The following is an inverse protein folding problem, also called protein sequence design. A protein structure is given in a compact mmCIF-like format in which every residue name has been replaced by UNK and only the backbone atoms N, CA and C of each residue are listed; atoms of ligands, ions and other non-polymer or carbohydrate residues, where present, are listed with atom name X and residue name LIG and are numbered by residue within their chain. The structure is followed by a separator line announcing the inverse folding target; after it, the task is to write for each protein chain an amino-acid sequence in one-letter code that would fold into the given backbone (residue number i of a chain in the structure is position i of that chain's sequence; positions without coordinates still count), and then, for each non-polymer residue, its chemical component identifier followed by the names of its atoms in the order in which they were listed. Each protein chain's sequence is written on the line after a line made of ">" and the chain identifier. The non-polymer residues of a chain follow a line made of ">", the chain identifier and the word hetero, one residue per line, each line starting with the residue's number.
data_IF_668710429414
#
_entry.id   IF_668710429414
#
_cell.length_a   1.000
_cell.length_b   1.000
_cell.length_c   1.000
_cell.angle_alpha   90.00
_cell.angle_beta   90.00
_cell.angle_gamma   90.00
#
_symmetry.space_group_name_H-M   'P 1'
#
loop_
_entity.id
_entity.type
_entity.pdbx_description
1 polymer ?
#
# COMPACT_ATOMS: atom_id res chain seq x y z
N UNK A 1 -10.93 16.79 12.60
CA UNK A 1 -10.02 16.14 11.57
C UNK A 1 -10.80 16.33 10.47
N UNK A 2 -10.08 16.28 9.35
CA UNK A 2 -10.59 16.30 8.04
C UNK A 2 -11.41 15.22 7.64
N UNK A 3 -12.72 15.16 7.15
CA UNK A 3 -13.49 14.68 7.21
C UNK A 3 -12.70 13.36 5.07
N UNK A 4 -12.21 12.39 4.85
CA UNK A 4 -11.72 11.96 4.21
C UNK A 4 -12.79 10.95 3.12
N UNK A 5 -13.10 11.17 2.02
CA UNK A 5 -13.95 9.97 1.48
C UNK A 5 -12.90 8.81 0.66
N UNK A 6 -12.54 8.21 1.11
CA UNK A 6 -11.66 7.44 0.42
C UNK A 6 -12.08 6.82 -1.17
N UNK A 7 -11.50 7.13 -1.80
CA UNK A 7 -11.73 6.34 -3.41
C UNK A 7 -11.55 5.26 -3.84
N UNK A 8 -11.87 3.91 -4.32
CA UNK A 8 -11.70 2.62 -4.25
C UNK A 8 -12.16 2.19 -5.92
N UNK A 9 -11.84 1.47 -6.16
CA UNK A 9 -12.36 0.26 -7.77
C UNK A 9 -12.04 -0.99 -7.04
N UNK A 10 -13.77 -1.42 -7.03
CA UNK A 10 -14.48 -2.45 -6.52
C UNK A 10 -14.55 -3.98 -7.88
N UNK A 11 -14.01 -4.78 -7.76
CA UNK A 11 -14.42 -5.75 -8.41
C UNK A 11 -14.96 -7.10 -7.94
N UNK A 12 -15.80 -7.87 -8.35
CA UNK A 12 -16.49 -9.00 -8.14
C UNK A 12 -17.79 -8.29 -7.11
N UNK A 13 -18.06 -9.66 -6.44
CA UNK A 13 -19.32 -9.79 -5.26
C UNK A 13 -18.40 -11.03 -4.16
N UNK A 14 -19.25 -11.15 -3.06
CA UNK A 14 -18.54 -11.62 -1.99
C UNK A 14 -18.21 -11.30 -0.80
N UNK A 15 -17.24 -11.54 -0.23
CA UNK A 15 -16.64 -11.78 1.09
C UNK A 15 -15.61 -10.42 0.56
N UNK A 16 -15.64 -9.09 1.58
CA UNK A 16 -14.66 -7.80 1.27
C UNK A 16 -13.11 -8.50 1.64
N UNK A 17 -12.39 -8.15 0.47
CA UNK A 17 -10.84 -8.10 0.78
C UNK A 17 -10.39 -6.79 -0.15
N UNK A 18 -10.26 -5.77 1.15
CA UNK A 18 -9.85 -4.64 0.92
C UNK A 18 -8.01 -4.56 1.08
N UNK A 19 -7.83 -3.82 -0.33
CA UNK A 19 -6.44 -3.49 -0.55
C UNK A 19 -5.73 -2.16 -0.19
N UNK A 20 -4.79 -2.18 0.38
CA UNK A 20 -4.36 -0.86 0.74
C UNK A 20 -3.02 -0.75 -0.18
N UNK A 21 -2.66 0.21 -1.08
CA UNK A 21 -1.49 0.26 -1.75
C UNK A 21 0.14 0.68 -0.74
N UNK A 22 1.34 0.83 -0.99
CA UNK A 22 2.06 1.29 -0.68
C UNK A 22 2.45 2.93 -0.90
N UNK A 23 3.17 3.38 -0.21
CA UNK A 23 4.01 5.08 -0.81
C UNK A 23 4.16 5.26 -2.15
N UNK A 24 3.30 5.92 -2.85
CA UNK A 24 3.47 6.88 -4.29
C UNK A 24 2.35 5.54 -5.28
N UNK A 25 1.85 4.52 -4.37
CA UNK A 25 0.92 3.93 -5.20
C UNK A 25 -0.87 3.99 -5.32
N UNK A 26 -1.71 3.07 -5.96
CA UNK A 26 -2.63 3.75 -5.95
C UNK A 26 -3.35 2.04 -6.43
N UNK A 27 -4.51 2.20 -6.42
CA UNK A 27 -5.70 1.41 -5.94
C UNK A 27 -5.73 0.70 -7.67
N UNK A 28 -4.63 1.08 -8.94
CA UNK A 28 -4.70 0.79 -10.38
C UNK A 28 -3.63 -0.05 -10.42
N UNK A 29 -2.69 -0.01 -9.45
CA UNK A 29 -1.59 -1.37 -9.10
C UNK A 29 -1.89 -2.65 -8.77
N UNK A 30 -3.07 -2.76 -8.17
CA UNK A 30 -4.02 -4.12 -8.01
C UNK A 30 -4.56 -5.01 -8.77
N UNK A 31 -5.23 -3.99 -9.99
CA UNK A 31 -6.06 -4.83 -11.00
C UNK A 31 -5.92 -6.03 -11.09
N UNK A 32 -4.71 -6.56 -11.59
CA UNK A 32 -4.48 -7.61 -11.95
C UNK A 32 -5.21 -8.84 -11.17
N UNK A 33 -3.99 -8.46 -9.87
CA UNK A 33 -4.86 -9.47 -8.52
C UNK A 33 -6.10 -9.46 -8.15
N UNK A 34 -6.80 -7.99 -7.85
CA UNK A 34 -7.96 -7.94 -7.98
C UNK A 34 -9.03 -8.92 -8.97
N UNK A 35 -8.73 -9.39 -9.92
CA UNK A 35 -9.55 -9.86 -10.99
C UNK A 35 -8.88 -11.50 -10.30
N UNK A 36 -7.80 -11.74 -10.17
CA UNK A 36 -7.64 -13.13 -9.87
C UNK A 36 -8.46 -13.39 -8.40
N UNK A 37 -8.50 -12.62 -7.72
CA UNK A 37 -9.06 -12.52 -6.21
C UNK A 37 -10.61 -13.00 -6.30
N UNK A 38 -11.47 -12.40 -7.27
CA UNK A 38 -12.78 -12.05 -7.67
C UNK A 38 -13.18 -13.53 -8.24
N UNK A 39 -12.03 -14.19 -9.15
CA UNK A 39 -12.70 -15.78 -9.44
C UNK A 39 -12.78 -16.96 -8.58
N UNK A 40 -12.30 -16.57 -7.18
CA UNK A 40 -12.12 -17.03 -6.13
C UNK A 40 -13.33 -16.65 -5.06
N UNK A 41 -14.36 -16.38 -5.30
CA UNK A 41 -15.35 -15.50 -4.60
C UNK A 41 -15.30 -14.40 -3.72
N UNK A 42 -14.11 -13.08 -3.97
CA UNK A 42 -13.84 -12.16 -2.84
C UNK A 42 -15.01 -11.01 -4.12
N UNK A 43 -15.11 -10.21 -3.04
CA UNK A 43 -15.25 -8.63 -3.43
C UNK A 43 -13.84 -8.12 -3.31
N UNK A 44 -13.18 -7.18 -4.52
CA UNK A 44 -11.93 -6.82 -4.00
C UNK A 44 -12.34 -5.41 -3.70
N UNK A 45 -11.89 -4.57 -3.07
CA UNK A 45 -11.85 -2.99 -2.38
C UNK A 45 -10.28 -2.71 -2.99
N UNK A 46 -10.35 -2.41 -4.01
CA UNK A 46 -8.53 -1.40 -4.42
C UNK A 46 -8.69 -0.17 -3.83
N UNK A 47 -8.21 0.45 -2.69
CA UNK A 47 -8.35 1.44 -2.14
C UNK A 47 -7.66 2.58 -2.33
N UNK A 48 -7.72 3.54 -2.95
CA UNK A 48 -6.32 4.76 -2.89
C UNK A 48 -6.99 5.13 -1.46
N UNK A 49 -5.34 5.14 -0.82
CA UNK A 49 -5.43 5.71 0.42
C UNK A 49 -5.53 7.52 0.13
N UNK A 50 -5.57 7.97 1.38
CA UNK A 50 -5.63 9.69 1.58
C UNK A 50 -3.86 10.33 0.52
N UNK A 51 -4.15 11.37 0.54
CA UNK A 51 -3.26 11.94 -0.49
C UNK A 51 -2.53 11.05 -1.90
N UNK A 52 -3.29 9.87 -2.38
CA UNK A 52 -2.65 9.04 -3.55
C UNK A 52 -3.85 8.89 -4.13
N UNK A 53 -3.70 8.53 -5.36
CA UNK A 53 -4.94 8.23 -6.65
C UNK A 53 -6.18 9.66 -6.78
N UNK A 54 -7.03 8.84 -6.58
CA UNK A 54 -8.10 9.96 -6.74
C UNK A 54 -8.72 10.27 -5.27
N UNK A 55 -8.59 9.91 -3.96
CA UNK A 55 -8.84 10.15 -2.77
C UNK A 55 -8.53 11.20 -2.78
N UNK A 56 -9.03 12.09 -1.22
CA UNK A 56 -8.81 13.68 -1.30
C UNK A 56 -6.81 13.22 -1.02
N UNK A 57 -6.85 14.97 -1.35
CA UNK A 57 -5.41 15.43 -0.95
C UNK A 57 -5.75 16.22 0.30
N UNK A 58 -4.69 16.16 1.21
CA UNK A 58 -4.99 16.34 2.78
C UNK A 58 -3.69 17.02 3.39
N UNK A 59 -3.75 17.96 4.21
CA UNK A 59 -2.39 18.32 4.74
C UNK A 59 -1.11 17.07 5.88
N UNK A 60 -2.40 16.41 6.55
CA UNK A 60 -1.92 15.26 7.43
C UNK A 60 -1.55 13.68 6.97
N UNK A 61 -0.52 12.86 7.12
CA UNK A 61 -0.49 11.87 6.77
C UNK A 61 0.83 10.60 7.79
N UNK A 62 -0.57 10.10 8.67
CA UNK A 62 -0.03 9.61 9.30
C UNK A 62 -0.70 8.46 9.73
N UNK A 63 -0.46 7.03 10.27
CA UNK A 63 -1.05 6.04 10.30
C UNK A 63 -2.03 5.89 11.38
N UNK A 64 -2.03 7.11 11.96
CA UNK A 64 -4.07 6.99 12.78
C UNK A 64 -4.96 7.76 11.68
N UNK A 65 -4.27 8.91 11.37
CA UNK A 65 -5.40 9.61 9.85
C UNK A 65 -5.72 8.07 8.92
N UNK A 66 -4.65 7.66 8.38
CA UNK A 66 -5.14 6.31 7.84
C UNK A 66 -5.89 5.62 7.98
N UNK A 67 -5.64 5.04 9.13
CA UNK A 67 -6.88 4.27 10.21
C UNK A 67 -7.88 4.87 10.19
N UNK A 68 -8.37 5.78 10.58
CA UNK A 68 -9.76 6.50 10.63
C UNK A 68 -10.07 6.68 9.28
N UNK A 69 -9.44 6.90 8.67
CA UNK A 69 -10.12 7.15 6.89
C UNK A 69 -10.58 5.33 6.58
N UNK A 70 -9.76 4.13 6.98
CA UNK A 70 -9.86 3.16 6.46
C UNK A 70 -11.02 2.43 7.23
N UNK A 71 -11.46 3.06 8.50
CA UNK A 71 -12.41 2.79 9.37
C UNK A 71 -14.36 3.41 8.70
N UNK A 72 -14.14 4.50 8.62
CA UNK A 72 -14.99 5.17 7.39
C UNK A 72 -15.46 4.89 6.34
N UNK A 73 -13.94 4.29 5.72
CA UNK A 73 -14.36 3.77 4.52
C UNK A 73 -15.35 2.57 4.81
N UNK A 74 -14.95 1.71 5.80
CA UNK A 74 -15.60 0.01 5.69
C UNK A 74 -17.06 0.29 6.77
N UNK A 75 -17.58 1.74 7.55
CA UNK A 75 -18.91 1.61 8.00
C UNK A 75 -19.74 2.25 6.62
N UNK A 76 -19.35 3.08 6.10
CA UNK A 76 -19.83 3.16 4.86
C UNK A 76 -20.45 2.94 3.85
N UNK A 77 -19.95 1.69 3.27
CA UNK A 77 -19.73 0.77 2.42
C UNK A 77 -20.04 -0.37 3.08
N UNK A 78 -20.57 -0.53 4.64
CA UNK A 78 -21.55 -1.62 5.25
C UNK A 78 -20.64 -2.85 5.37
N UNK A 79 -19.56 -2.73 5.16
CA UNK A 79 -18.76 -3.68 5.22
C UNK A 79 -18.75 -4.70 6.47
N UNK A 80 -18.75 -5.91 6.34
CA UNK A 80 -18.62 -7.29 7.50
C UNK A 80 -17.46 -8.31 6.98
N UNK A 81 -17.28 -8.59 8.04
CA UNK A 81 -16.60 -10.38 7.63
C UNK A 81 -15.08 -9.65 6.86
N UNK A 82 -14.21 -8.24 7.29
CA UNK A 82 -13.58 -7.93 6.57
C UNK A 82 -12.32 -8.42 6.47
N UNK A 83 -11.45 -9.19 5.53
CA UNK A 83 -10.09 -9.32 5.44
C UNK A 83 -9.32 -8.10 4.78
N UNK A 84 -8.11 -7.86 5.59
CA UNK A 84 -7.40 -6.51 5.17
C UNK A 84 -6.30 -6.72 4.48
N UNK A 85 -5.85 -6.57 3.30
CA UNK A 85 -4.11 -6.53 2.43
C UNK A 85 -3.74 -5.13 2.80
N UNK A 86 -2.38 -5.26 3.07
CA UNK A 86 -1.68 -4.18 2.94
C UNK A 86 -0.17 -3.69 2.24
N UNK A 87 0.18 -3.52 1.42
CA UNK A 87 1.40 -3.45 1.21
C UNK A 87 2.49 -2.12 1.67
N UNK A 88 3.59 -2.54 2.20
CA UNK A 88 4.51 -1.19 2.61
C UNK A 88 3.66 -0.67 3.43
N UNK A 89 3.57 0.65 3.23
CA UNK A 89 2.81 2.15 3.79
C UNK A 89 1.78 1.44 3.98
N UNK A 90 0.83 0.69 3.37
CA UNK A 90 -0.33 0.33 2.90
C UNK A 90 -0.71 -1.05 4.41
N UNK A 91 0.55 -1.37 4.59
CA UNK A 91 0.77 -2.63 5.58
C UNK A 91 0.84 -2.41 6.87
N UNK A 92 1.33 -1.35 7.11
CA UNK A 92 1.22 -0.08 8.40
C UNK A 92 0.37 0.27 8.51
N UNK A 93 -0.49 0.58 7.73
CA UNK A 93 -1.68 1.24 7.59
C UNK A 93 -3.03 0.26 8.57
N UNK A 94 -2.96 -0.98 7.93
CA UNK A 94 -3.68 -2.32 8.41
C UNK A 94 -3.00 -2.76 9.79
N UNK A 95 -1.96 -2.61 9.54
CA UNK A 95 -1.19 -3.37 11.44
C UNK A 95 -1.65 -2.18 12.42
N UNK A 96 -1.66 -0.75 12.12
CA UNK A 96 -2.19 0.35 13.13
C UNK A 96 -3.84 0.07 13.22
N UNK A 97 -4.63 -0.06 11.98
CA UNK A 97 -6.25 -0.40 12.38
C UNK A 97 -6.54 -1.71 12.92
N UNK A 98 -5.65 -3.07 12.55
CA UNK A 98 -5.88 -4.26 13.72
C UNK A 98 -5.66 -3.95 14.68
N UNK A 99 -4.92 -3.50 15.20
CA UNK A 99 -4.45 -3.10 16.85
C UNK A 99 -5.87 -2.42 17.32
N UNK A 100 -6.36 -1.03 17.00
CA UNK A 100 -7.42 -0.37 17.41
C UNK A 100 -8.91 -0.90 17.31
N UNK A 101 -9.00 -1.10 16.19
CA UNK A 101 -10.12 -1.75 15.91
C UNK A 101 -10.40 -3.49 15.49
N UNK A 102 -10.01 -4.49 16.29
CA UNK A 102 -10.06 -5.76 16.10
C UNK A 102 -11.06 -6.12 15.54
N UNK A 103 -11.89 -6.12 16.02
CA UNK A 103 -13.67 -6.76 15.80
C UNK A 103 -14.14 -6.06 14.52
N UNK A 104 -13.27 -5.44 14.00
CA UNK A 104 -13.32 -5.09 12.36
C UNK A 104 -13.34 -5.89 11.52
N UNK A 105 -12.25 -6.76 12.02
CA UNK A 105 -11.77 -7.26 10.79
C UNK A 105 -11.49 -8.66 10.93
N UNK A 106 -11.73 -9.73 10.32
CA UNK A 106 -11.45 -11.02 10.15
C UNK A 106 -10.47 -11.42 10.30
N UNK A 107 -9.52 -11.18 9.37
CA UNK A 107 -7.98 -11.77 9.27
C UNK A 107 -7.38 -10.72 8.23
N UNK A 108 -5.84 -10.27 8.55
CA UNK A 108 -5.29 -9.60 7.74
C UNK A 108 -4.23 -10.20 6.77
N UNK A 109 -3.29 -9.34 5.77
CA UNK A 109 -2.32 -9.98 4.94
C UNK A 109 -1.10 -8.94 4.85
N UNK A 110 0.02 -8.81 5.32
CA UNK A 110 0.75 -7.88 5.24
C UNK A 110 2.12 -8.07 4.28
N UNK A 111 2.00 -7.05 3.13
CA UNK A 111 3.43 -7.82 2.54
C UNK A 111 4.55 -6.65 2.08
N UNK A 112 5.47 -7.72 2.60
CA UNK A 112 6.73 -7.17 2.86
C UNK A 112 6.71 -5.66 3.46
N UNK A 113 6.25 -5.78 4.75
CA UNK A 113 6.90 -4.70 5.92
C UNK A 113 6.63 -5.20 7.11
N UNK A 114 7.28 -4.92 8.66
CA UNK A 114 7.10 -5.13 9.53
C UNK A 114 6.97 -4.55 10.73
N UNK A 115 6.29 -4.43 11.68
CA UNK A 115 5.93 -3.41 12.49
C UNK A 115 7.17 -2.53 13.68
N UNK A 116 8.36 -2.85 12.66
CA UNK A 116 9.36 -1.82 13.75
C UNK A 116 9.86 -0.41 12.45
N UNK A 117 10.14 0.32 13.46
CA UNK A 117 10.83 1.58 12.41
C UNK A 117 11.89 1.62 11.37
N UNK A 118 11.52 2.41 10.36
CA UNK A 118 12.25 2.57 9.25
C UNK A 118 12.83 4.02 9.16
N UNK A 119 14.11 3.29 8.73
CA UNK A 119 15.06 5.13 8.27
C UNK A 119 14.26 5.50 6.90
N UNK A 120 13.97 6.84 7.08
CA UNK A 120 13.53 7.31 5.80
C UNK A 120 14.59 7.55 4.56
N UNK A 121 14.47 6.53 3.40
CA UNK A 121 15.35 6.68 2.03
C UNK A 121 14.50 7.14 1.30
N UNK A 122 13.33 7.31 1.03
CA UNK A 122 12.68 8.09 0.14
C UNK A 122 13.00 9.45 -0.41
N UNK A 123 13.91 10.10 0.27
CA UNK A 123 14.64 11.76 -0.10
C UNK A 123 14.73 11.64 -1.78
N UNK A 124 15.44 10.34 -1.81
CA UNK A 124 16.31 11.01 -3.97
C UNK A 124 14.99 10.84 -4.52
N UNK A 125 13.72 10.01 -4.15
CA UNK A 125 12.81 9.64 -5.27
C UNK A 125 11.95 11.50 -4.89
N UNK A 126 11.96 11.39 -3.76
CA UNK A 126 11.36 12.78 -3.71
C UNK A 126 11.94 14.21 -4.56
N UNK A 127 13.02 14.43 -4.75
CA UNK A 127 14.06 15.37 -5.05
C UNK A 127 14.06 15.19 -6.88
N UNK A 128 13.94 13.67 -7.09
CA UNK A 128 13.47 13.39 -8.60
C UNK A 128 12.61 13.85 -9.00
N UNK A 129 10.87 13.53 -8.26
CA UNK A 129 9.88 14.16 -8.57
C UNK A 129 9.56 15.39 -8.53
N UNK A 130 10.05 16.30 -7.79
CA UNK A 130 9.97 17.72 -7.45
C UNK A 130 10.51 18.19 -8.62
N UNK A 131 11.59 17.94 -9.18
CA UNK A 131 12.57 18.39 -9.76
C UNK A 131 11.45 18.64 -11.66
N UNK A 132 10.70 17.68 -11.37
CA UNK A 132 9.75 18.20 -12.51
C UNK A 132 8.90 19.20 -12.47
N UNK A 133 9.64 20.14 -13.77
CA UNK A 133 8.38 21.53 -14.04
C UNK A 133 7.00 20.88 -15.25
N UNK A 134 6.33 20.85 -14.99
CA UNK A 134 4.81 19.97 -15.74
C UNK A 134 4.68 21.37 -16.47
N UNK A 135 5.02 22.43 -16.42
CA UNK A 135 4.85 23.58 -17.41
C UNK A 135 5.58 23.35 -18.76
N UNK A 136 6.89 22.82 -18.46
CA UNK A 136 8.01 22.63 -19.20
C UNK A 136 8.32 21.32 -19.81
N UNK A 137 8.32 20.15 -18.43
CA UNK A 137 8.47 19.00 -19.04
C UNK A 137 6.54 18.38 -19.54
N UNK A 138 6.48 18.76 -20.62
CA UNK A 138 4.79 18.60 -20.78
C UNK A 138 4.63 16.94 -21.49
N UNK A 139 5.40 16.08 -21.54
CA UNK A 139 4.91 14.97 -21.99
C UNK A 139 5.57 13.91 -21.36
N UNK A 140 4.94 12.32 -21.02
CA UNK A 140 5.52 11.36 -20.73
C UNK A 140 6.70 11.29 -20.73
N UNK A 141 7.08 11.08 -22.00
CA UNK A 141 8.72 10.82 -22.61
C UNK A 141 9.66 12.01 -21.92
N UNK A 142 9.14 13.22 -21.77
CA UNK A 142 10.14 14.05 -21.38
C UNK A 142 10.55 13.75 -19.96
N UNK A 143 9.44 13.69 -18.84
CA UNK A 143 9.23 13.32 -17.63
C UNK A 143 10.11 11.85 -17.32
N UNK A 144 10.11 10.82 -17.76
CA UNK A 144 10.71 9.63 -17.88
C UNK A 144 11.81 9.70 -17.92
N UNK A 145 12.55 10.71 -19.14
CA UNK A 145 13.91 10.84 -19.36
C UNK A 145 14.55 11.94 -18.66
N UNK A 146 13.97 12.32 -18.12
CA UNK A 146 14.95 13.23 -16.78
C UNK A 146 14.59 12.51 -15.24
N UNK A 147 13.64 11.65 -15.15
CA UNK A 147 13.67 11.07 -13.82
C UNK A 147 14.87 9.82 -14.07
N UNK A 148 14.93 9.24 -15.43
CA UNK A 148 16.05 8.28 -15.54
C UNK A 148 17.63 8.80 -15.61
N UNK A 149 17.41 10.33 -15.50
CA UNK A 149 18.96 11.04 -15.15
C UNK A 149 18.95 11.32 -13.59
N UNK A 150 18.48 11.14 -12.73
CA UNK A 150 18.59 10.94 -11.40
C UNK A 150 18.49 9.75 -10.95
N UNK A 151 17.60 8.51 -11.51
CA UNK A 151 17.28 7.41 -11.08
C UNK A 151 17.70 6.45 -11.29
N UNK A 152 18.54 5.44 -11.07
CA UNK A 152 18.91 4.45 -11.70
C UNK A 152 17.98 3.01 -11.93
N UNK A 153 16.92 2.77 -11.38
CA UNK A 153 15.85 2.12 -11.35
C UNK A 153 15.09 2.12 -12.04
N UNK A 154 14.87 1.52 -13.40
CA UNK A 154 13.41 1.37 -14.32
C UNK A 154 12.69 1.15 -13.59
N UNK A 155 12.54 -0.10 -13.05
CA UNK A 155 11.26 -0.16 -12.37
C UNK A 155 10.72 0.75 -11.61
N UNK A 156 11.46 2.05 -10.43
CA UNK A 156 10.73 2.39 -9.99
C UNK A 156 10.74 3.72 -10.67
N UNK A 157 11.16 4.28 -11.90
CA UNK A 157 11.00 4.81 -12.57
C UNK A 157 9.72 4.46 -13.45
N UNK A 158 9.13 3.70 -14.24
CA UNK A 158 7.81 2.89 -14.78
C UNK A 158 6.98 2.96 -13.47
N UNK A 159 7.31 2.72 -11.89
CA UNK A 159 5.73 2.72 -11.11
C UNK A 159 6.35 4.15 -11.00
N UNK A 160 6.33 5.19 -10.93
CA UNK A 160 5.95 6.51 -10.54
C UNK A 160 5.52 6.88 -12.24
N UNK A 161 5.86 6.49 -12.79
CA UNK A 161 5.37 7.01 -14.75
C UNK A 161 4.07 6.77 -14.68
N UNK A 162 3.69 5.55 -13.82
CA UNK A 162 2.06 5.14 -13.70
C UNK A 162 1.33 6.19 -13.01
N UNK A 163 1.49 6.79 -12.31
CA UNK A 163 0.71 8.05 -11.77
C UNK A 163 0.66 9.33 -11.70
N UNK A 164 1.52 9.26 -13.34
CA UNK A 164 1.36 10.62 -14.01
C UNK A 164 -0.03 10.50 -14.66
N UNK A 165 -0.93 11.69 -14.85
CA UNK A 165 -2.29 11.70 -15.02
C UNK A 165 -2.34 13.26 -15.94
N UNK A 166 -3.06 12.98 -16.96
CA UNK A 166 -3.76 14.64 -17.72
C UNK A 166 -4.77 15.45 -16.70
N UNK A 167 -3.73 16.34 -15.64
CA UNK A 167 -4.64 17.24 -14.91
C UNK A 167 -5.69 17.86 -16.19
N UNK A 168 -5.54 18.64 -17.21
CA UNK A 168 -6.30 18.91 -18.54
C UNK A 168 -5.35 18.37 -19.52
N UNK A 169 -5.74 19.08 -20.55
CA UNK A 169 -5.92 18.76 -22.00
C UNK A 169 -3.92 19.04 -22.43
N UNK A 170 -3.03 20.41 -21.70
CA UNK A 170 -2.39 20.36 -21.50
C UNK A 170 -0.68 20.45 -20.53
N UNK A 171 -1.69 19.69 -19.12
CA UNK A 171 -1.25 19.72 -17.75
C UNK A 171 -1.14 18.37 -17.69
N UNK A 172 -0.11 17.95 -17.48
CA UNK A 172 0.50 16.33 -16.70
C UNK A 172 0.72 16.96 -14.89
N UNK A 173 0.11 15.77 -14.26
CA UNK A 173 0.37 15.88 -13.07
C UNK A 173 0.58 14.33 -12.54
N UNK A 174 1.12 14.36 -10.85
CA UNK A 174 1.35 13.44 -10.35
C UNK A 174 -0.47 13.16 -9.55
N UNK A 175 -0.54 11.83 -9.34
CA UNK A 175 -1.74 11.30 -8.41
C UNK A 175 -1.78 11.44 -7.47
N UNK A 176 -0.44 11.83 -6.86
CA UNK A 176 -0.33 11.86 -5.29
C UNK A 176 0.23 13.19 -4.99
N UNK A 177 -0.71 14.02 -3.80
CA UNK A 177 0.45 15.02 -3.60
C UNK A 177 1.68 15.52 -2.80
N UNK A 178 2.35 15.07 -3.14
CA UNK A 178 4.11 15.04 -3.07
C UNK A 178 4.22 16.06 -1.97
N UNK A 179 3.63 17.26 -1.97
CA UNK A 179 4.29 18.27 -0.93
C UNK A 179 3.71 17.56 0.46
N UNK A 180 2.47 17.13 0.71
CA UNK A 180 1.97 16.50 1.84
C UNK A 180 3.23 15.23 1.93
N UNK A 181 2.94 14.67 1.48
CA UNK A 181 4.08 13.22 1.72
C UNK A 181 5.54 13.67 2.34
N UNK A 182 6.02 14.46 1.12
CA UNK A 182 7.48 15.08 2.01
C UNK A 182 7.18 15.42 3.30
N UNK A 183 6.57 16.38 3.72
CA UNK A 183 6.43 16.88 4.87
C UNK A 183 6.13 15.68 5.83
N UNK A 184 5.37 14.87 5.54
CA UNK A 184 5.17 13.76 7.05
C UNK A 184 5.76 12.82 6.30
N UNK A 185 7.09 12.80 5.69
CA UNK A 185 7.80 11.53 5.38
C UNK A 185 8.26 10.72 6.49
N UNK A 186 8.60 11.56 7.61
CA UNK A 186 9.02 10.63 8.48
C UNK A 186 7.67 9.92 9.74
N UNK A 187 6.56 10.13 9.04
CA UNK A 187 5.82 9.42 9.77
C UNK A 187 5.32 8.21 8.78
N UNK A 188 5.90 8.45 7.82
CA UNK A 188 5.85 7.03 7.04
C UNK A 188 7.02 5.79 7.86
N UNK A 189 7.69 5.99 8.21
CA UNK A 189 9.19 5.38 8.94
C UNK A 189 8.43 5.08 10.26
N UNK A 190 7.38 5.30 10.81
CA UNK A 190 7.41 5.05 12.50
C UNK A 190 7.04 3.74 12.44
N UNK A 191 7.43 3.58 13.98
CA UNK A 191 7.13 1.88 14.33
C UNK A 191 5.34 1.49 14.42
N UNK A 192 4.69 0.47 14.84
CA UNK A 192 3.65 0.71 15.15
C UNK A 192 4.00 0.94 16.39
N UNK A 193 2.51 1.34 17.11
CA UNK A 193 2.90 1.55 18.60
C UNK A 193 2.10 0.29 19.25
N UNK A 194 2.13 0.17 20.63
CA UNK A 194 1.52 -0.66 21.64
C UNK A 194 0.85 -1.40 20.87
N UNK A 195 0.21 -2.81 21.04
CA UNK A 195 -0.79 -3.54 20.92
C UNK A 195 -0.70 -4.39 20.02
N UNK A 196 -1.87 -5.53 19.92
CA UNK A 196 -1.66 -7.09 19.59
C UNK A 196 -2.96 -6.95 19.04
N UNK A 197 -2.70 -8.16 17.62
CA UNK A 197 -4.33 -8.51 16.83
C UNK A 197 -3.57 -10.06 17.49
N UNK A 198 -5.20 -10.86 17.53
CA UNK A 198 -5.03 -12.09 17.59
C UNK A 198 -5.35 -12.99 16.31
N UNK A 199 -5.85 -12.04 15.73
CA UNK A 199 -6.93 -12.65 14.51
C UNK A 199 -5.81 -13.97 13.24
N UNK A 200 -6.41 -14.37 12.60
CA UNK A 200 -5.43 -14.99 11.62
C UNK A 200 -4.71 -14.10 10.38
N UNK A 201 -3.74 -14.30 10.48
CA UNK A 201 -2.76 -12.72 9.58
C UNK A 201 -1.53 -14.14 9.44
N UNK A 202 -1.31 -13.15 7.88
CA UNK A 202 -0.03 -13.78 6.68
C UNK A 202 0.74 -12.01 6.57
N UNK A 203 2.15 -12.68 6.59
CA UNK A 203 3.00 -11.97 6.44
C UNK A 203 4.20 -12.57 5.35
N UNK A 204 4.14 -11.83 4.23
CA UNK A 204 4.29 -12.10 2.79
C UNK A 204 5.86 -11.45 2.23
N UNK A 205 6.93 -11.43 2.98
CA UNK A 205 8.23 -11.18 2.69
C UNK A 205 8.65 -11.26 1.19
N UNK A 206 9.71 -10.39 0.80
CA UNK A 206 10.68 -10.67 -0.49
C UNK A 206 11.72 -11.12 -0.36
N UNK A 207 12.24 -12.55 -1.05
CA UNK A 207 13.63 -12.88 -0.74
C UNK A 207 14.55 -11.89 -0.58
N UNK A 208 14.43 -11.05 -1.60
CA UNK A 208 15.76 -10.02 -2.18
C UNK A 208 15.13 -8.45 -1.50
N UNK A 209 14.57 -8.64 -0.47
CA UNK A 209 13.99 -7.58 0.26
C UNK A 209 14.54 -7.07 1.47
N UNK A 210 15.33 -6.64 2.11
CA UNK A 210 15.38 -5.85 3.55
C UNK A 210 13.99 -5.01 4.36
N UNK A 211 12.88 -5.89 4.18
CA UNK A 211 11.74 -5.21 5.06
C UNK A 211 11.72 -5.81 5.62
N UNK A 212 11.63 -7.44 5.91
CA UNK A 212 11.43 -8.19 6.75
C UNK A 212 12.37 -9.21 6.38
N UNK A 213 13.44 -9.10 7.93
CA UNK A 213 14.45 -10.17 7.76
C UNK A 213 13.89 -10.83 8.96
N UNK A 214 14.97 -11.93 9.18
CA UNK A 214 14.59 -13.11 10.44
C UNK A 214 14.43 -12.36 11.61
N UNK A 215 15.43 -11.64 11.87
CA UNK A 215 15.47 -10.63 13.07
C UNK A 215 14.19 -10.14 13.55
N UNK A 216 13.39 -9.94 12.37
CA UNK A 216 12.17 -9.13 12.51
C UNK A 216 10.66 -9.67 13.03
N UNK A 217 10.88 -11.24 12.96
CA UNK A 217 10.01 -11.82 13.45
C UNK A 217 9.50 -12.75 14.55
N UNK A 218 10.47 -12.15 15.59
CA UNK A 218 9.98 -12.05 17.06
C UNK A 218 9.08 -10.58 17.18
N UNK A 219 9.22 -9.70 17.06
CA UNK A 219 8.45 -8.44 16.80
C UNK A 219 7.01 -8.74 15.58
N UNK A 220 7.05 -9.15 14.71
CA UNK A 220 5.76 -9.80 14.47
C UNK A 220 5.22 -10.48 15.24
N UNK A 221 5.45 -11.80 15.70
CA UNK A 221 4.86 -12.80 16.86
C UNK A 221 4.77 -11.63 17.80
N UNK A 222 5.06 -10.83 18.82
CA UNK A 222 5.35 -10.24 19.80
C UNK A 222 3.49 -9.10 19.32
N UNK A 223 3.91 -8.58 18.16
CA UNK A 223 2.43 -8.16 17.76
C UNK A 223 1.47 -8.77 17.31
N UNK A 224 1.28 -9.90 16.64
CA UNK A 224 0.37 -10.94 15.57
C UNK A 224 0.50 -12.40 15.99
N UNK A 225 0.42 -12.63 17.52
CA UNK A 225 0.76 -14.26 17.93
C UNK A 225 0.33 -14.98 16.85
N UNK A 226 -0.85 -15.32 16.06
CA UNK A 226 -1.47 -16.06 14.86
C UNK A 226 -0.68 -15.69 13.43
N UNK A 227 0.58 -15.07 13.31
CA UNK A 227 0.67 -14.83 12.03
C UNK A 227 1.63 -15.93 11.68
N UNK A 228 1.32 -16.48 10.54
CA UNK A 228 1.97 -16.77 8.97
C UNK A 228 3.04 -16.32 8.88
N UNK A 229 4.60 -16.46 8.76
CA UNK A 229 5.07 -15.56 7.87
C UNK A 229 5.79 -16.72 6.55
N UNK A 230 5.24 -15.75 5.08
CA UNK A 230 6.11 -16.48 4.21
C UNK A 230 7.05 -15.57 3.27
N UNK A 231 8.29 -16.40 2.88
CA UNK A 231 9.21 -15.40 2.29
C UNK A 231 8.88 -15.59 0.68
N UNK A 232 8.93 -15.55 -0.57
CA UNK A 232 8.78 -15.55 -1.88
C UNK A 232 10.39 -14.99 -2.46
N UNK A 233 11.03 -16.57 -2.71
CA UNK A 233 12.77 -15.71 -2.57
C UNK A 233 13.37 -15.03 -3.69
N UNK A 234 12.22 -15.03 -4.93
CA UNK A 234 12.85 -14.29 -6.54
C UNK A 234 12.31 -12.80 -6.03
N UNK A 235 11.68 -12.66 -5.21
CA UNK A 235 10.98 -11.23 -5.65
C UNK A 235 12.01 -10.25 -4.18
N UNK A 236 11.69 -9.01 -4.95
CA UNK A 236 11.82 -7.86 -3.97
C UNK A 236 10.57 -6.94 -2.85
N UNK A 237 11.02 -5.95 -3.45
CA UNK A 237 9.96 -5.11 -2.08
C UNK A 237 8.72 -5.31 -2.76
N UNK A 238 8.16 -5.25 -4.38
CA UNK A 238 7.44 -5.09 -4.94
C UNK A 238 6.64 -6.66 -5.40
N UNK A 239 6.57 -7.49 -4.06
CA UNK A 239 6.42 -9.06 -3.96
C UNK A 239 5.19 -9.23 -5.41
N UNK A 240 3.87 -8.51 -5.31
CA UNK A 240 2.62 -8.26 -5.94
C UNK A 240 3.40 -7.88 -7.28
N UNK A 241 4.41 -7.71 -7.61
CA UNK A 241 4.23 -7.38 -9.24
C UNK A 241 5.61 -7.93 -9.40
N UNK A 242 6.63 -8.27 -8.93
CA UNK A 242 8.22 -8.86 -9.50
C UNK A 242 7.83 -10.42 -9.15
N UNK A 243 6.47 -11.02 -8.51
CA UNK A 243 6.38 -12.89 -8.04
C UNK A 243 5.17 -12.80 -8.13
N UNK A 244 4.31 -12.16 -9.25
CA UNK A 244 3.02 -12.15 -9.32
C UNK A 244 2.26 -13.66 -9.06
N UNK A 245 2.44 -14.51 -9.82
CA UNK A 245 2.02 -16.03 -9.57
C UNK A 245 2.39 -16.60 -8.33
N UNK A 246 3.00 -16.56 -7.93
CA UNK A 246 3.50 -17.32 -6.10
C UNK A 246 2.80 -16.27 -4.95
N UNK A 247 3.01 -14.88 -5.59
CA UNK A 247 1.98 -13.87 -4.28
C UNK A 247 0.67 -14.28 -4.79
N UNK A 248 -0.02 -14.55 -5.81
CA UNK A 248 -1.55 -14.94 -5.67
C UNK A 248 -1.67 -16.21 -4.97
N UNK A 249 -0.89 -16.97 -5.29
CA UNK A 249 -0.91 -18.65 -4.79
C UNK A 249 -0.70 -18.31 -3.41
N UNK A 250 0.08 -18.05 -2.55
CA UNK A 250 0.04 -17.47 -0.95
C UNK A 250 -1.46 -16.57 -0.89
N UNK A 251 -1.10 -15.97 -1.08
CA UNK A 251 -2.82 -15.08 -0.44
C UNK A 251 -3.80 -15.80 -0.42
N UNK A 252 -4.20 -16.66 -1.77
CA UNK A 252 -5.34 -17.84 -2.11
C UNK A 252 -5.16 -18.77 -1.07
N UNK A 253 -4.09 -19.30 -0.55
CA UNK A 253 -4.35 -20.27 0.06
C UNK A 253 -4.59 -20.09 1.51
N UNK A 254 -3.63 -18.99 1.79
CA UNK A 254 -4.40 -18.22 3.35
C UNK A 254 -6.07 -18.05 3.11
N UNK A 255 -6.05 -17.24 2.17
CA UNK A 255 -7.86 -17.00 2.19
C UNK A 255 -8.43 -18.36 2.02
N UNK A 256 -8.50 -19.36 1.63
CA UNK A 256 -8.69 -20.73 1.63
C UNK A 256 -9.46 -20.94 3.57
N UNK A 257 -7.94 -20.96 3.92
CA UNK A 257 -8.13 -21.30 5.61
C UNK A 257 -9.65 -20.56 6.35
N UNK A 258 -9.99 -19.24 5.94
CA UNK A 258 -11.01 -18.71 6.52
C UNK A 258 -12.48 -18.73 5.83
#
# INVERSE_FOLDING_TARGET
>A
MEITELFSKIYGEGRPLIILHGLFGMSDNWATHAKIFTQHGWQVHAVDQRNHGRSPHTTGHNYDEMSSDLERYIRRHNLNNVVLMGHSMGGKTVMNFVVRLPSLVDAMIIVDIAPKAYPVHHQAYINAMKSIDFTKDNSRKAIEAKLSKQLNNPGIIQFFMKSLYWKSREELAWRFNLSALEINIDEIGAALDYGYYNGPSLFISGGKSGYILTEDHDSIYEHFPQAGIVTIPEAGHWVHAEAKDSFSAEVLDFLETL
#
